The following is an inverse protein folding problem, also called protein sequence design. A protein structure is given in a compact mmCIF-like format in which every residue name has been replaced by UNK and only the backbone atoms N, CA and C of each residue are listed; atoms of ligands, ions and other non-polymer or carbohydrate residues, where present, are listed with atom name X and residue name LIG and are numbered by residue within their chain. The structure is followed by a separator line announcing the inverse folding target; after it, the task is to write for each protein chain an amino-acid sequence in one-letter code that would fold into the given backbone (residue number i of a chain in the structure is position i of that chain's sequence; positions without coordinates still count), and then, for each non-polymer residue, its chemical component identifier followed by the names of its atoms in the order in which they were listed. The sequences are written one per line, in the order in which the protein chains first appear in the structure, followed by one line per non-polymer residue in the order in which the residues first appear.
data_IF_278549154293
#
_entry.id   IF_278549154293
#
_cell.length_a   1.000
_cell.length_b   1.000
_cell.length_c   1.000
_cell.angle_alpha   90.00
_cell.angle_beta   90.00
_cell.angle_gamma   90.00
#
_symmetry.space_group_name_H-M   'P 1'
#
loop_
_entity.id
_entity.type
_entity.pdbx_description
1 polymer ?
#
# COMPACT_ATOMS: atom_id res chain seq x y z
N UNK A 1 10.32 -15.75 -17.24
CA UNK A 1 10.91 -17.08 -16.57
C UNK A 1 10.79 -16.92 -14.84
N UNK A 2 11.52 -16.02 -14.50
CA UNK A 2 11.04 -15.25 -12.65
C UNK A 2 9.89 -15.80 -12.02
N UNK A 3 8.45 -14.79 -12.75
CA UNK A 3 7.31 -15.20 -11.73
C UNK A 3 7.03 -16.69 -12.32
N UNK A 4 7.26 -17.41 -12.84
CA UNK A 4 6.90 -18.95 -12.62
C UNK A 4 7.85 -19.08 -11.74
N UNK A 5 8.95 -19.37 -11.27
CA UNK A 5 9.59 -19.25 -9.89
C UNK A 5 9.16 -18.88 -8.96
N UNK A 6 8.55 -17.44 -8.88
CA UNK A 6 7.99 -16.43 -7.82
C UNK A 6 6.01 -18.43 -7.36
N UNK A 7 5.97 -18.58 -8.56
CA UNK A 7 4.75 -18.99 -8.38
C UNK A 7 5.06 -20.86 -7.38
N UNK A 8 6.21 -21.32 -8.40
CA UNK A 8 6.20 -22.31 -7.53
C UNK A 8 6.63 -22.46 -6.22
N UNK A 9 7.30 -21.22 -5.88
CA UNK A 9 8.04 -20.90 -4.52
C UNK A 9 6.74 -20.56 -3.80
N UNK A 10 5.75 -19.59 -3.73
CA UNK A 10 4.62 -19.47 -2.91
C UNK A 10 3.66 -20.48 -2.92
N UNK A 11 3.40 -21.40 -3.79
CA UNK A 11 2.55 -22.17 -3.87
C UNK A 11 2.93 -23.89 -3.19
N UNK A 12 4.37 -23.59 -3.29
CA UNK A 12 5.37 -24.55 -2.41
C UNK A 12 4.62 -25.80 -3.67
N UNK A 13 5.07 -25.61 -4.98
CA UNK A 13 4.74 -26.39 -5.93
C UNK A 13 6.30 -27.21 -6.58
N UNK A 14 7.50 -26.97 -5.68
CA UNK A 14 8.66 -27.98 -6.11
C UNK A 14 8.67 -29.47 -5.61
N UNK A 15 9.23 -29.88 -6.19
CA UNK A 15 9.52 -31.72 -5.66
C UNK A 15 10.55 -31.46 -4.52
N UNK A 16 11.77 -30.72 -4.46
CA UNK A 16 12.67 -30.70 -3.33
C UNK A 16 13.43 -29.20 -3.74
N UNK A 17 14.17 -28.56 -2.21
CA UNK A 17 15.08 -28.04 -2.26
C UNK A 17 16.17 -28.79 -1.43
N UNK A 18 17.51 -28.32 -2.66
CA UNK A 18 18.64 -29.01 -2.56
C UNK A 18 19.79 -27.97 -1.97
N UNK A 19 20.04 -28.17 -0.63
CA UNK A 19 21.02 -26.81 -0.11
C UNK A 19 22.31 -26.83 -0.90
N UNK A 20 23.03 -25.43 -1.12
CA UNK A 20 23.62 -25.33 -1.86
C UNK A 20 25.17 -24.93 -1.17
N UNK A 21 26.51 -24.48 -1.36
CA UNK A 21 27.65 -24.20 -0.95
C UNK A 21 27.57 -24.31 0.66
N UNK A 22 27.59 -23.08 1.26
CA UNK A 22 27.48 -22.99 3.09
C UNK A 22 26.55 -23.36 3.83
N UNK A 23 24.93 -23.95 2.95
CA UNK A 23 24.18 -24.95 3.17
C UNK A 23 24.30 -26.29 3.05
N UNK A 24 25.03 -26.66 2.23
CA UNK A 24 25.43 -27.93 1.66
C UNK A 24 25.51 -28.89 2.84
N UNK A 25 24.15 -29.74 2.74
CA UNK A 25 23.91 -31.36 4.02
C UNK A 25 22.94 -30.74 4.68
N UNK A 26 22.87 -29.46 5.32
CA UNK A 26 21.39 -28.66 5.73
C UNK A 26 19.80 -29.72 5.59
N UNK A 27 19.18 -29.64 6.12
CA UNK A 27 17.64 -29.21 5.90
C UNK A 27 17.44 -28.54 5.56
N UNK A 28 16.37 -28.09 4.93
CA UNK A 28 15.53 -26.76 4.67
C UNK A 28 14.41 -26.81 4.78
N UNK A 29 13.16 -26.82 5.21
CA UNK A 29 11.61 -26.89 5.78
C UNK A 29 11.40 -25.20 5.43
N UNK A 30 10.33 -24.84 4.12
CA UNK A 30 9.84 -24.21 4.20
C UNK A 30 8.20 -23.85 4.87
N UNK A 31 8.47 -23.25 6.23
CA UNK A 31 7.34 -23.05 6.86
C UNK A 31 6.06 -21.92 6.43
N UNK A 32 6.79 -20.95 5.62
CA UNK A 32 6.16 -19.98 5.49
C UNK A 32 6.59 -19.02 4.12
N UNK A 33 6.36 -18.96 2.88
CA UNK A 33 7.10 -18.48 1.89
C UNK A 33 7.36 -17.14 1.50
N UNK A 34 6.24 -16.52 2.74
CA UNK A 34 6.63 -15.10 2.73
C UNK A 34 5.64 -14.40 1.61
N UNK A 35 5.71 -13.17 2.00
CA UNK A 35 4.52 -12.50 1.31
C UNK A 35 5.67 -12.20 0.17
N UNK A 36 4.66 -11.99 -1.43
CA UNK A 36 5.68 -11.40 -2.47
C UNK A 36 5.29 -9.69 -2.52
N UNK A 37 6.50 -9.69 -3.06
CA UNK A 37 7.00 -8.27 -3.17
C UNK A 37 6.71 -7.80 -4.38
N UNK A 38 5.96 -7.09 -5.01
CA UNK A 38 5.60 -6.72 -6.57
C UNK A 38 6.32 -5.14 -6.80
N UNK A 39 7.47 -4.50 -5.71
CA UNK A 39 7.61 -3.26 -5.67
C UNK A 39 9.21 -3.78 -5.43
N UNK A 40 10.43 -2.39 -5.39
CA UNK A 40 11.81 -2.66 -5.42
C UNK A 40 12.24 -3.22 -4.26
N UNK A 41 12.84 -4.30 -4.30
CA UNK A 41 13.95 -5.22 -3.30
C UNK A 41 13.67 -6.84 -3.37
N UNK A 42 13.96 -7.62 -2.35
CA UNK A 42 13.70 -8.63 -2.27
C UNK A 42 12.04 -9.25 -3.08
N UNK A 43 12.31 -10.77 -3.65
CA UNK A 43 11.14 -10.83 -3.90
C UNK A 43 9.96 -11.53 -3.02
N UNK A 44 10.65 -12.16 -1.74
CA UNK A 44 9.50 -11.89 -0.83
C UNK A 44 9.92 -11.69 0.50
N UNK A 45 9.34 -11.70 1.02
CA UNK A 45 9.16 -10.74 2.53
C UNK A 45 8.62 -11.73 3.80
N UNK A 46 9.35 -11.54 4.75
CA UNK A 46 8.76 -11.87 6.03
C UNK A 46 8.68 -13.69 6.06
N UNK A 47 9.26 -14.50 5.01
CA UNK A 47 9.37 -15.77 5.21
C UNK A 47 9.85 -16.15 6.11
N UNK A 48 9.39 -17.56 6.55
CA UNK A 48 9.91 -18.54 7.63
C UNK A 48 10.39 -19.72 7.50
N UNK A 49 12.00 -19.93 7.38
CA UNK A 49 12.32 -20.77 6.84
C UNK A 49 13.23 -21.75 8.21
N UNK A 50 12.64 -22.83 8.38
CA UNK A 50 13.51 -23.95 9.13
C UNK A 50 15.10 -24.26 8.47
N UNK A 51 15.90 -23.92 9.01
CA UNK A 51 17.54 -24.41 8.26
C UNK A 51 17.93 -25.77 9.38
N UNK A 52 17.69 -26.87 9.14
CA UNK A 52 18.25 -27.83 10.58
C UNK A 52 17.37 -27.27 11.80
N UNK A 53 17.80 -27.33 12.76
CA UNK A 53 16.86 -26.49 14.52
C UNK A 53 16.58 -25.28 14.23
N UNK A 54 17.24 -24.77 13.38
CA UNK A 54 17.03 -22.88 13.47
C UNK A 54 16.15 -22.39 12.61
N UNK A 55 15.42 -21.35 13.16
CA UNK A 55 14.34 -20.77 12.54
C UNK A 55 14.90 -19.58 12.19
N UNK A 56 14.75 -18.96 10.70
CA UNK A 56 15.46 -17.95 9.92
C UNK A 56 13.84 -17.18 9.13
N UNK A 57 13.66 -16.07 9.71
CA UNK A 57 12.87 -15.00 9.19
C UNK A 57 13.55 -13.81 8.35
N UNK A 58 13.04 -13.32 7.23
CA UNK A 58 13.15 -12.30 6.72
C UNK A 58 12.99 -12.51 5.56
N UNK A 59 13.80 -11.78 4.19
CA UNK A 59 13.35 -12.24 3.00
C UNK A 59 13.97 -13.31 1.91
N UNK A 60 13.41 -13.91 1.38
CA UNK A 60 14.02 -14.61 0.12
C UNK A 60 14.07 -13.74 -1.23
N UNK A 61 14.77 -14.39 -2.14
CA UNK A 61 15.38 -13.53 -2.98
C UNK A 61 15.22 -14.96 -4.09
N UNK A 62 14.86 -14.70 -5.60
CA UNK A 62 14.48 -16.05 -6.38
C UNK A 62 14.86 -15.16 -7.86
N UNK A 63 16.28 -16.17 -8.18
CA UNK A 63 16.78 -16.13 -9.66
C UNK A 63 16.22 -17.25 -10.43
N UNK A 64 16.58 -17.32 -12.01
CA UNK A 64 17.10 -18.63 -13.02
C UNK A 64 18.21 -18.81 -12.31
N UNK A 65 19.56 -17.89 -12.16
CA UNK A 65 20.66 -18.66 -11.87
C UNK A 65 21.35 -17.86 -10.75
N UNK A 66 22.25 -18.56 -10.06
CA UNK A 66 22.49 -17.76 -8.82
C UNK A 66 23.59 -16.50 -9.35
N UNK A 67 24.38 -16.47 -10.67
CA UNK A 67 24.96 -15.40 -11.34
C UNK A 67 24.23 -14.09 -11.57
N UNK A 68 22.67 -13.86 -11.07
CA UNK A 68 21.95 -12.59 -11.95
C UNK A 68 22.05 -11.90 -10.33
N UNK A 69 22.12 -12.66 -9.46
CA UNK A 69 22.11 -11.53 -8.11
C UNK A 69 23.25 -10.53 -8.16
N UNK A 70 24.18 -10.84 -8.74
CA UNK A 70 25.48 -9.59 -9.11
C UNK A 70 25.26 -9.17 -10.63
N UNK A 71 24.13 -9.56 -11.42
CA UNK A 71 23.37 -8.63 -12.81
C UNK A 71 22.72 -8.05 -12.49
N UNK A 72 22.09 -8.11 -11.33
CA UNK A 72 20.46 -7.09 -11.09
C UNK A 72 21.49 -6.34 -9.86
N UNK A 73 23.00 -6.01 -9.71
CA UNK A 73 22.95 -5.34 -8.59
C UNK A 73 22.95 -5.30 -6.75
N UNK A 74 22.16 -6.83 -6.35
CA UNK A 74 21.76 -6.79 -5.42
C UNK A 74 22.98 -6.91 -4.32
N UNK A 75 24.30 -7.30 -4.35
CA UNK A 75 25.38 -6.86 -3.77
C UNK A 75 25.51 -5.76 -3.25
N UNK A 76 25.29 -4.31 -4.12
CA UNK A 76 25.36 -3.40 -3.38
C UNK A 76 24.17 -2.62 -2.63
N UNK A 77 23.05 -3.33 -3.28
CA UNK A 77 21.24 -2.83 -2.73
C UNK A 77 21.14 -2.66 -1.25
N UNK A 78 21.45 -1.83 -0.37
CA UNK A 78 20.85 -2.89 1.11
C UNK A 78 19.94 -2.87 1.03
N UNK A 79 18.83 -2.81 0.29
CA UNK A 79 17.43 -3.32 0.31
C UNK A 79 17.14 -5.16 0.80
N UNK A 80 18.66 -5.35 0.01
CA UNK A 80 19.19 -7.44 0.18
C UNK A 80 19.67 -7.41 1.22
N UNK A 81 19.87 -7.23 2.08
CA UNK A 81 20.93 -7.26 3.69
C UNK A 81 19.61 -8.02 4.19
N UNK A 82 18.87 -8.40 4.10
CA UNK A 82 17.75 -9.03 4.61
C UNK A 82 17.24 -10.04 4.48
N UNK A 83 18.09 -10.62 3.01
CA UNK A 83 17.89 -11.97 2.27
C UNK A 83 18.34 -12.89 3.71
N UNK A 84 17.41 -13.75 3.62
CA UNK A 84 18.17 -15.14 4.44
C UNK A 84 18.06 -16.40 3.63
N UNK A 85 17.37 -16.25 2.38
CA UNK A 85 17.64 -17.33 1.35
C UNK A 85 17.64 -16.97 -0.15
N UNK A 86 18.70 -17.48 -0.70
CA UNK A 86 18.70 -17.30 -2.02
C UNK A 86 18.25 -18.66 -2.82
N UNK A 87 17.09 -18.80 -3.89
CA UNK A 87 16.73 -19.77 -3.99
C UNK A 87 16.44 -19.37 -5.90
N UNK A 88 17.48 -20.89 -6.18
CA UNK A 88 17.83 -20.53 -7.73
C UNK A 88 17.30 -21.91 -8.12
N UNK A 89 16.71 -22.06 -9.94
CA UNK A 89 17.35 -23.22 -10.68
C UNK A 89 18.53 -23.87 -11.00
N UNK A 90 19.69 -23.02 -10.90
CA UNK A 90 20.64 -23.05 -11.41
C UNK A 90 21.48 -22.05 -10.32
N UNK A 91 22.44 -22.81 -9.85
CA UNK A 91 23.81 -21.91 -9.13
C UNK A 91 25.07 -22.51 -9.68
N UNK A 92 25.50 -21.63 -10.42
CA UNK A 92 26.57 -21.35 -11.28
C UNK A 92 27.54 -20.56 -10.83
N UNK A 93 27.35 -19.43 -9.78
CA UNK A 93 28.03 -18.70 -9.16
C UNK A 93 27.67 -18.54 -7.56
N UNK A 94 28.91 -18.60 -6.73
CA UNK A 94 28.52 -17.91 -5.36
C UNK A 94 28.13 -16.51 -5.49
N UNK A 95 27.27 -16.72 -4.34
CA UNK A 95 26.83 -15.05 -3.65
C UNK A 95 27.75 -15.33 -2.50
N UNK A 96 28.53 -13.61 -2.63
CA UNK A 96 29.30 -13.77 -1.27
C UNK A 96 28.50 -12.04 -0.66
N UNK A 97 28.07 -11.94 0.58
CA UNK A 97 27.94 -10.52 0.75
C UNK A 97 29.16 -9.65 1.05
N UNK A 98 29.19 -8.81 1.18
CA UNK A 98 30.66 -7.53 1.54
C UNK A 98 30.97 -7.74 3.07
N UNK A 99 29.73 -8.74 3.73
CA UNK A 99 30.82 -8.83 5.18
C UNK A 99 31.84 -9.83 4.78
N UNK A 100 31.77 -10.78 3.73
CA UNK A 100 32.68 -11.93 3.23
C UNK A 100 31.64 -13.07 4.02
N UNK A 101 30.63 -13.16 4.51
CA UNK A 101 29.93 -14.44 4.30
C UNK A 101 29.02 -14.97 3.35
N UNK A 102 28.77 -15.80 3.30
CA UNK A 102 27.88 -16.69 2.14
C UNK A 102 26.73 -16.82 1.95
N UNK A 103 25.91 -16.16 0.98
CA UNK A 103 24.42 -15.85 0.99
C UNK A 103 23.98 -17.41 0.65
N UNK A 104 22.82 -18.16 1.89
CA UNK A 104 22.50 -18.88 1.78
C UNK A 104 21.73 -19.81 0.63
N UNK A 105 22.22 -20.45 -0.69
CA UNK A 105 21.75 -20.60 -1.48
C UNK A 105 20.95 -22.24 -1.52
N UNK A 106 19.84 -22.37 -2.09
CA UNK A 106 19.39 -23.44 -2.19
C UNK A 106 18.63 -23.77 -3.79
N UNK A 107 19.36 -25.04 -4.63
CA UNK A 107 18.06 -24.64 -6.05
C UNK A 107 16.66 -25.52 -6.06
N UNK A 108 15.87 -24.64 -6.27
CA UNK A 108 14.51 -24.75 -6.36
C UNK A 108 14.14 -26.22 -7.83
N UNK A 109 13.84 -27.44 -7.26
CA UNK A 109 13.77 -28.39 -8.36
C UNK A 109 12.17 -28.22 -9.02
N UNK A 110 11.83 -27.53 -9.86
CA UNK A 110 10.65 -27.77 -10.59
C UNK A 110 10.33 -28.74 -11.10
N UNK A 111 8.86 -29.91 -10.95
CA UNK A 111 8.50 -30.52 -11.52
C UNK A 111 8.55 -30.50 -13.49
N UNK A 112 8.86 -31.33 -13.63
CA UNK A 112 8.83 -31.25 -15.59
C UNK A 112 7.21 -30.90 -16.02
N UNK A 113 6.33 -31.49 -14.81
CA UNK A 113 4.96 -31.77 -15.67
C UNK A 113 5.03 -30.18 -15.48
N UNK A 114 4.97 -29.44 -14.93
CA UNK A 114 4.58 -27.73 -14.72
C UNK A 114 4.88 -27.24 -15.63
N UNK A 115 6.17 -27.01 -16.15
CA UNK A 115 7.18 -26.16 -17.18
C UNK A 115 6.00 -26.05 -18.91
N UNK A 116 5.18 -26.76 -19.01
CA UNK A 116 4.55 -26.35 -20.23
C UNK A 116 3.28 -25.94 -19.87
N UNK A 117 3.04 -25.87 -18.60
CA UNK A 117 1.65 -25.39 -17.88
C UNK A 117 2.12 -24.00 -17.46
N UNK A 118 3.34 -23.96 -17.65
CA UNK A 118 3.46 -22.25 -16.79
C UNK A 118 3.04 -21.03 -17.40
N UNK A 119 2.65 -20.98 -18.76
CA UNK A 119 2.16 -19.81 -18.86
C UNK A 119 0.28 -20.13 -18.53
N UNK A 120 -0.43 -21.13 -18.71
CA UNK A 120 -1.61 -21.66 -18.36
C UNK A 120 -1.55 -21.40 -16.85
N UNK A 121 -0.79 -21.90 -16.06
CA UNK A 121 -0.78 -21.24 -14.26
C UNK A 121 -0.42 -19.73 -13.63
N UNK A 122 0.38 -19.59 -14.93
CA UNK A 122 0.60 -17.82 -14.51
C UNK A 122 -0.91 -17.01 -15.22
N UNK A 123 -1.22 -17.51 -16.35
CA UNK A 123 -2.53 -16.74 -16.55
C UNK A 123 -3.57 -17.02 -15.55
N UNK A 124 -3.83 -18.33 -14.67
CA UNK A 124 -4.54 -18.74 -14.17
C UNK A 124 -4.72 -17.84 -12.53
N UNK A 125 -3.17 -17.48 -12.20
CA UNK A 125 -3.27 -16.35 -11.30
C UNK A 125 -4.00 -15.03 -11.73
N UNK A 126 -3.58 -14.85 -12.57
CA UNK A 126 -4.52 -13.69 -13.43
C UNK A 126 -6.42 -13.65 -13.59
N UNK A 127 -6.62 -14.75 -13.24
CA UNK A 127 -8.14 -14.90 -13.39
C UNK A 127 -8.39 -15.85 -12.01
N UNK A 128 -10.11 -14.93 -11.69
CA UNK A 128 -10.68 -15.78 -10.81
C UNK A 128 -10.93 -17.11 -10.97
N UNK A 129 -10.44 -17.99 -10.25
CA UNK A 129 -11.06 -19.63 -10.11
C UNK A 129 -12.44 -19.64 -10.27
N UNK A 130 -13.01 -18.97 -10.20
CA UNK A 130 -15.08 -18.57 -9.74
C UNK A 130 -15.38 -17.78 -11.12
N UNK A 131 -14.75 -17.11 -12.29
CA UNK A 131 -15.40 -16.82 -13.15
C UNK A 131 -16.21 -16.64 -13.77
N UNK A 132 -15.60 -18.33 -14.68
CA UNK A 132 -17.12 -18.88 -14.63
C UNK A 132 -18.32 -18.68 -14.14
N UNK A 133 -18.41 -18.97 -12.87
CA UNK A 133 -19.35 -19.20 -12.44
C UNK A 133 -20.43 -17.98 -11.58
N UNK A 134 -19.39 -16.78 -11.63
CA UNK A 134 -19.50 -15.07 -11.18
C UNK A 134 -20.75 -14.77 -11.98
N UNK A 135 -20.68 -14.80 -13.51
CA UNK A 135 -21.91 -14.65 -14.09
C UNK A 135 -23.17 -15.06 -14.18
N UNK A 136 -22.88 -16.35 -13.72
CA UNK A 136 -24.27 -17.27 -13.37
C UNK A 136 -25.10 -16.83 -12.38
N UNK A 137 -24.35 -16.18 -10.97
CA UNK A 137 -25.03 -15.33 -9.69
C UNK A 137 -26.10 -14.36 -10.21
N UNK A 138 -27.17 -14.16 -9.54
CA UNK A 138 -28.58 -13.61 -9.52
C UNK A 138 -27.96 -12.13 -9.14
N UNK A 139 -28.50 -11.33 -10.36
CA UNK A 139 -27.90 -10.12 -9.80
C UNK A 139 -28.76 -9.86 -8.32
N UNK A 140 -29.50 -9.78 -7.53
CA UNK A 140 -29.69 -9.63 -6.48
C UNK A 140 -28.89 -10.11 -5.05
N UNK A 141 -28.50 -11.93 -5.05
CA UNK A 141 -27.53 -11.93 -4.53
C UNK A 141 -26.44 -11.06 -4.49
N UNK A 142 -26.08 -10.67 -5.69
CA UNK A 142 -24.63 -10.12 -5.51
C UNK A 142 -24.91 -8.63 -5.22
N UNK A 143 -25.62 -8.25 -5.14
CA UNK A 143 -26.29 -6.53 -4.54
C UNK A 143 -26.29 -7.05 -3.13
N UNK A 144 -26.55 -8.12 -2.52
CA UNK A 144 -26.72 -8.10 -1.15
C UNK A 144 -25.09 -8.61 -0.33
N UNK A 145 -24.85 -9.37 -0.92
CA UNK A 145 -23.55 -9.59 -0.71
C UNK A 145 -22.32 -8.58 -1.02
N UNK A 146 -22.72 -7.83 -1.94
CA UNK A 146 -21.42 -6.65 -2.35
C UNK A 146 -21.91 -5.84 -0.85
N UNK A 147 -23.34 -5.67 -0.41
CA UNK A 147 -23.35 -4.73 0.80
C UNK A 147 -23.11 -5.37 1.80
N UNK A 148 -23.15 -6.59 2.15
CA UNK A 148 -22.61 -6.63 3.40
C UNK A 148 -20.97 -6.94 3.08
N UNK A 149 -20.39 -7.06 2.26
CA UNK A 149 -18.74 -6.95 2.28
C UNK A 149 -18.57 -5.20 2.73
N UNK A 150 -18.93 -4.13 1.72
CA UNK A 150 -18.64 -3.03 1.70
C UNK A 150 -18.78 -2.56 3.67
N UNK A 151 -20.22 -2.99 3.97
CA UNK A 151 -20.22 -2.69 5.47
C UNK A 151 -18.97 -3.62 6.33
N UNK A 152 -18.63 -4.31 6.17
CA UNK A 152 -17.92 -5.52 7.15
C UNK A 152 -16.07 -4.11 6.71
N UNK A 153 -15.99 -3.71 5.24
CA UNK A 153 -14.92 -2.91 5.25
C UNK A 153 -15.17 -1.58 6.00
N UNK A 154 -15.94 -1.39 5.66
CA UNK A 154 -16.28 -0.10 6.23
C UNK A 154 -16.32 0.10 7.78
N UNK A 155 -16.83 -1.04 8.53
CA UNK A 155 -16.17 -0.76 9.98
C UNK A 155 -15.06 -1.42 10.36
N UNK A 156 -14.26 -2.52 9.62
CA UNK A 156 -12.73 -2.23 9.83
C UNK A 156 -11.86 -1.30 9.41
N UNK A 157 -12.27 -0.08 8.85
CA UNK A 157 -11.96 1.32 8.23
C UNK A 157 -11.79 2.11 9.58
N UNK A 158 -13.65 1.45 10.11
CA UNK A 158 -13.94 2.90 11.40
C UNK A 158 -12.80 2.57 12.70
N UNK A 159 -13.08 1.04 12.84
CA UNK A 159 -11.75 0.14 14.08
C UNK A 159 -10.85 0.86 13.85
N UNK A 160 -10.00 1.51 12.65
CA UNK A 160 -8.46 1.83 12.59
C UNK A 160 -8.72 3.06 12.69
N UNK A 161 -9.54 3.99 12.35
CA UNK A 161 -9.87 4.87 12.82
C UNK A 161 -9.86 5.65 14.33
N UNK A 162 -10.37 4.86 15.06
CA UNK A 162 -10.56 4.91 16.22
C UNK A 162 -9.35 4.43 16.99
N UNK A 163 -8.12 3.34 16.80
CA UNK A 163 -7.22 2.73 17.23
C UNK A 163 -6.49 4.63 16.53
N UNK A 164 -5.99 5.09 15.84
CA UNK A 164 -4.89 6.29 15.40
C UNK A 164 -5.60 7.56 16.43
N UNK A 165 -6.75 7.31 16.57
CA UNK A 165 -7.25 8.33 17.61
C UNK A 165 -7.29 8.30 19.01
N UNK A 166 -7.01 7.06 19.41
CA UNK A 166 -5.93 6.40 21.03
C UNK A 166 -4.65 7.35 20.75
N UNK A 167 -3.95 6.49 19.50
CA UNK A 167 -2.82 7.39 19.32
C UNK A 167 -2.48 8.78 19.62
N UNK A 168 -3.18 9.38 18.86
CA UNK A 168 -3.52 11.08 18.64
C UNK A 168 -4.22 11.72 20.23
N UNK A 169 -4.29 10.60 20.97
CA UNK A 169 -4.29 11.21 22.46
C UNK A 169 -6.09 11.82 22.24
N UNK A 170 -6.93 11.62 21.35
CA UNK A 170 -8.52 12.06 21.10
C UNK A 170 -8.57 13.09 20.38
N UNK A 171 -7.24 13.67 19.73
CA UNK A 171 -6.89 14.80 18.62
C UNK A 171 -7.93 14.48 17.28
N UNK A 172 -8.55 14.75 17.06
CA UNK A 172 -9.45 14.88 15.94
C UNK A 172 -8.91 15.25 14.58
N UNK A 173 -8.42 16.32 14.61
CA UNK A 173 -7.61 17.58 13.62
C UNK A 173 -6.08 16.31 13.49
N UNK A 174 -5.74 16.03 14.48
CA UNK A 174 -4.40 14.78 14.05
C UNK A 174 -4.50 13.82 13.79
N UNK A 175 -5.65 13.23 14.11
CA UNK A 175 -6.05 12.16 13.59
C UNK A 175 -6.21 12.30 11.62
N UNK A 176 -7.08 13.47 11.45
CA UNK A 176 -7.66 13.51 10.12
C UNK A 176 -6.37 14.10 9.33
N UNK A 177 -4.73 14.50 9.99
CA UNK A 177 -4.14 14.77 9.08
C UNK A 177 -3.08 13.30 9.17
N UNK A 178 -3.04 12.77 9.82
CA UNK A 178 -2.49 11.16 9.96
C UNK A 178 -2.83 9.79 8.76
N UNK A 179 -4.15 10.24 8.55
CA UNK A 179 -4.59 9.66 7.90
C UNK A 179 -4.83 10.43 6.54
N UNK A 180 -4.93 11.51 6.20
CA UNK A 180 -4.88 11.57 5.38
C UNK A 180 -3.73 11.57 4.66
N UNK A 181 -2.53 12.06 5.30
CA UNK A 181 -0.71 11.40 5.13
C UNK A 181 -0.64 9.93 4.30
N UNK A 182 -1.17 9.32 4.94
CA UNK A 182 -1.42 7.66 4.95
C UNK A 182 -2.06 7.60 3.53
N UNK A 183 -3.10 8.28 3.30
CA UNK A 183 -3.60 8.02 1.70
C UNK A 183 -2.81 8.82 0.91
N UNK A 184 -2.40 9.66 0.99
CA UNK A 184 -1.38 10.45 0.00
C UNK A 184 -0.05 9.29 -0.25
N UNK A 185 0.13 8.24 0.52
CA UNK A 185 1.09 7.51 0.28
C UNK A 185 0.42 6.47 -0.77
N UNK A 186 -0.61 6.45 -1.17
CA UNK A 186 -1.25 5.67 -2.31
C UNK A 186 -0.67 4.15 -2.06
N UNK A 187 -0.71 3.75 -1.21
CA UNK A 187 -0.51 2.48 -0.44
C UNK A 187 1.12 2.01 -0.33
N UNK A 188 1.97 2.19 -1.34
CA UNK A 188 3.68 2.18 -0.95
C UNK A 188 4.21 2.79 -0.03
N UNK A 189 3.79 4.10 0.21
CA UNK A 189 4.09 5.22 0.99
C UNK A 189 3.29 5.13 2.26
N UNK A 190 2.07 4.42 2.58
CA UNK A 190 1.31 4.53 3.97
C UNK A 190 1.32 4.92 5.17
N UNK A 191 2.52 3.47 5.76
CA UNK A 191 3.28 4.00 6.58
C UNK A 191 4.19 4.75 6.96
N UNK A 192 5.19 5.22 6.01
CA UNK A 192 6.09 5.99 5.82
C UNK A 192 5.59 7.86 6.24
N UNK A 193 4.34 7.90 5.52
CA UNK A 193 3.72 9.02 5.30
C UNK A 193 2.86 9.20 6.91
N UNK A 194 1.83 7.86 7.70
CA UNK A 194 1.74 7.80 8.86
C UNK A 194 2.69 8.28 9.86
N UNK A 195 3.30 7.77 10.03
CA UNK A 195 4.97 8.16 10.66
C UNK A 195 5.47 9.27 10.61
N UNK A 196 5.18 9.75 9.44
CA UNK A 196 6.11 11.34 9.37
C UNK A 196 4.52 12.11 10.02
N UNK A 197 3.50 11.84 10.46
CA UNK A 197 1.75 12.74 10.56
C UNK A 197 2.15 12.67 12.18
N UNK A 198 3.22 11.93 13.00
CA UNK A 198 3.28 11.22 14.44
C UNK A 198 4.96 12.24 14.76
N UNK A 199 5.56 12.26 13.67
CA UNK A 199 6.86 12.92 13.93
C UNK A 199 6.79 14.79 13.64
N UNK A 200 5.65 14.99 13.04
CA UNK A 200 5.69 16.07 12.60
C UNK A 200 3.95 16.30 12.89
N UNK A 201 3.78 17.13 14.01
CA UNK A 201 2.36 17.23 14.38
C UNK A 201 1.47 18.14 13.52
N UNK A 202 0.54 18.12 13.47
CA UNK A 202 -0.35 19.10 12.76
C UNK A 202 -0.71 20.90 13.21
N UNK A 203 -0.78 20.67 14.48
CA UNK A 203 -0.37 22.15 15.40
C UNK A 203 0.98 22.59 14.87
N UNK A 204 2.25 21.70 14.60
CA UNK A 204 3.18 22.72 13.78
C UNK A 204 3.18 23.04 12.45
N UNK A 205 2.62 22.43 11.88
CA UNK A 205 2.75 23.00 10.64
C UNK A 205 1.35 24.06 10.36
N UNK A 206 0.06 24.31 11.30
CA UNK A 206 -0.75 25.16 11.22
C UNK A 206 -0.09 26.65 11.68
N UNK A 207 0.65 26.40 12.81
CA UNK A 207 1.37 27.64 13.17
C UNK A 207 2.23 28.69 12.36
N UNK A 208 2.64 27.68 10.97
CA UNK A 208 3.55 28.37 9.59
C UNK A 208 2.60 28.45 8.48
N UNK A 209 1.32 27.87 8.69
CA UNK A 209 0.43 28.15 7.58
C UNK A 209 0.41 29.19 6.71
N UNK A 210 0.70 30.34 7.14
CA UNK A 210 0.93 32.10 5.96
C UNK A 210 2.39 31.83 5.62
N UNK A 211 3.03 30.55 5.72
CA UNK A 211 4.64 30.88 5.19
C UNK A 211 4.56 29.31 4.38
N UNK A 212 4.21 29.09 2.71
CA UNK A 212 4.12 28.27 2.17
C UNK A 212 5.56 27.58 2.36
N UNK A 213 6.98 28.03 2.11
CA UNK A 213 7.87 27.60 2.80
C UNK A 213 8.29 27.26 3.68
N UNK A 214 7.58 28.03 4.75
CA UNK A 214 8.08 27.02 6.06
C UNK A 214 7.16 25.65 6.40
N UNK A 215 6.34 25.36 5.61
CA UNK A 215 5.50 24.40 5.10
C UNK A 215 5.85 23.08 4.96
N UNK A 216 6.73 23.49 3.92
CA UNK A 216 6.95 23.07 2.94
C UNK A 216 8.58 22.36 3.34
N UNK A 217 9.57 23.22 4.03
CA UNK A 217 10.42 22.68 4.89
C UNK A 217 10.09 21.84 6.14
N UNK A 218 9.31 22.25 6.84
CA UNK A 218 9.41 21.38 7.84
C UNK A 218 8.63 20.11 7.27
N UNK A 219 7.78 20.19 6.01
CA UNK A 219 7.30 18.36 5.92
C UNK A 219 8.61 17.61 4.89
N UNK A 220 9.17 18.58 3.79
CA UNK A 220 9.91 17.70 3.20
C UNK A 220 11.55 17.36 4.03
N UNK A 221 11.62 18.10 5.18
CA UNK A 221 12.66 18.10 6.21
C UNK A 221 12.73 17.10 6.49
N UNK A 222 11.54 17.30 7.39
CA UNK A 222 10.95 15.74 8.74
C UNK A 222 11.12 14.33 7.68
N UNK A 223 10.42 14.56 6.57
CA UNK A 223 10.90 13.39 5.87
C UNK A 223 11.74 12.98 5.40
N UNK A 224 13.06 13.66 5.53
CA UNK A 224 14.28 13.43 4.87
C UNK A 224 14.51 13.74 3.58
N UNK A 225 13.65 13.83 3.01
CA UNK A 225 13.13 14.67 1.33
C UNK A 225 13.62 15.81 0.58
N UNK A 226 14.27 16.61 1.42
CA UNK A 226 14.88 18.01 0.73
C UNK A 226 15.91 17.82 -0.27
N UNK A 227 16.72 16.66 -0.15
CA UNK A 227 18.00 16.68 -1.39
C UNK A 227 17.10 15.97 -2.62
N UNK A 228 15.98 15.79 -2.63
CA UNK A 228 15.30 15.16 -3.95
C UNK A 228 14.50 16.84 -4.84
N UNK A 229 14.66 17.91 -4.34
CA UNK A 229 13.80 19.11 -4.56
C UNK A 229 15.18 19.11 -6.00
N UNK A 230 14.16 19.73 -7.42
CA UNK A 230 14.89 20.19 -8.59
C UNK A 230 16.08 20.82 -8.73
N UNK A 231 15.20 21.78 -7.98
CA UNK A 231 15.96 23.43 -8.36
C UNK A 231 16.78 23.26 -7.08
N UNK A 232 18.21 23.74 -7.28
CA UNK A 232 18.70 23.63 -6.29
C UNK A 232 18.92 24.89 -5.48
N UNK A 233 18.96 26.02 -5.56
CA UNK A 233 18.48 26.89 -5.10
C UNK A 233 17.72 27.22 -3.84
N UNK A 234 15.98 26.41 -4.43
CA UNK A 234 14.77 26.06 -3.75
C UNK A 234 15.58 24.75 -2.79
N UNK A 235 15.98 24.15 -2.92
CA UNK A 235 16.67 23.11 -1.90
C UNK A 235 17.52 23.98 -0.82
N UNK A 236 18.51 24.70 -1.03
CA UNK A 236 19.46 25.13 0.05
C UNK A 236 18.31 25.84 0.83
N UNK A 237 17.86 26.78 0.40
CA UNK A 237 16.65 27.64 0.93
C UNK A 237 15.87 26.58 1.86
N UNK A 238 15.01 25.33 1.42
CA UNK A 238 14.25 24.71 2.15
C UNK A 238 15.14 24.33 3.39
N UNK A 239 16.63 23.89 2.92
CA UNK A 239 17.23 23.36 4.20
C UNK A 239 17.53 24.15 4.59
N UNK A 240 17.94 25.48 4.47
CA UNK A 240 18.13 26.75 5.84
C UNK A 240 16.80 26.67 6.65
N UNK A 241 16.06 26.78 6.29
CA UNK A 241 14.57 26.76 6.86
C UNK A 241 13.90 25.91 7.66
N UNK A 242 14.22 24.72 7.22
CA UNK A 242 14.24 23.39 8.47
C UNK A 242 15.23 23.68 9.13
N UNK A 243 16.36 23.83 9.11
CA UNK A 243 17.56 23.41 10.15
C UNK A 243 17.33 24.47 11.30
N UNK A 244 16.79 26.10 10.80
CA UNK A 244 16.40 26.72 12.06
C UNK A 244 15.01 26.20 12.43
N UNK A 245 13.92 25.74 12.26
CA UNK A 245 12.76 25.46 12.46
C UNK A 245 12.88 23.91 13.59
N UNK A 246 13.82 23.34 13.00
CA UNK A 246 14.21 21.99 13.40
C UNK A 246 14.71 22.01 15.08
N UNK A 247 15.74 22.71 15.17
CA UNK A 247 16.30 23.40 15.73
C UNK A 247 15.33 23.84 17.13
N UNK A 248 14.38 24.75 16.74
CA UNK A 248 13.48 25.09 17.20
C UNK A 248 12.32 24.53 17.89
N UNK A 249 12.16 23.39 17.10
CA UNK A 249 11.06 22.93 17.70
C UNK A 249 11.48 21.72 18.53
N UNK A 250 12.63 21.21 17.80
CA UNK A 250 13.49 19.60 18.51
C UNK A 250 13.44 18.51 17.26
N UNK A 251 12.69 18.81 16.38
CA UNK A 251 12.33 17.70 15.12
C UNK A 251 14.11 17.15 14.54
N UNK A 252 13.61 15.78 14.90
CA UNK A 252 14.32 14.70 14.25
C UNK A 252 13.67 14.41 12.50
N UNK A 253 14.52 14.38 11.72
CA UNK A 253 14.07 13.63 10.33
C UNK A 253 13.92 12.20 10.61
N UNK A 254 13.26 11.38 9.52
CA UNK A 254 12.84 10.33 9.48
C UNK A 254 14.08 9.82 9.14
N UNK A 255 14.59 8.43 9.53
CA UNK A 255 15.76 8.00 8.78
C UNK A 255 15.59 7.46 7.08
N UNK A 256 17.18 7.54 6.75
CA UNK A 256 17.09 7.60 5.21
C UNK A 256 16.08 6.19 4.82
N UNK A 257 15.72 6.02 3.51
CA UNK A 257 15.18 4.68 3.49
C UNK A 257 13.62 4.55 3.56
N UNK A 258 13.00 5.27 4.49
CA UNK A 258 11.59 5.37 5.10
C UNK A 258 10.50 5.39 4.02
N UNK A 259 10.85 5.85 2.70
CA UNK A 259 10.09 6.62 1.57
C UNK A 259 10.89 5.92 0.45
N UNK A 260 9.65 4.88 -0.30
CA UNK A 260 10.23 3.90 -1.45
C UNK A 260 10.18 5.05 -2.55
N UNK A 261 10.85 5.31 -3.34
CA UNK A 261 10.91 6.16 -4.36
C UNK A 261 10.76 5.38 -5.95
N UNK A 262 11.75 4.00 -5.86
CA UNK A 262 11.68 3.63 -6.83
C UNK A 262 10.30 2.68 -7.43
N UNK A 263 10.29 2.86 -8.74
CA UNK A 263 9.11 2.27 -9.76
C UNK A 263 7.62 3.09 -9.22
N UNK A 264 7.95 4.31 -8.98
CA UNK A 264 6.74 5.28 -8.32
C UNK A 264 6.96 6.75 -10.17
N UNK A 265 5.54 6.78 -10.45
CA UNK A 265 5.11 7.70 -11.65
C UNK A 265 5.98 8.84 -10.48
N UNK A 266 6.33 9.79 -11.36
CA UNK A 266 6.51 11.09 -11.00
C UNK A 266 5.70 12.02 -10.32
N UNK A 267 4.74 11.88 -10.64
CA UNK A 267 3.20 12.58 -9.65
C UNK A 267 3.16 11.58 -8.56
N UNK A 268 3.64 10.46 -8.36
CA UNK A 268 3.14 9.72 -6.77
C UNK A 268 4.32 9.52 -6.08
N UNK A 269 5.69 9.84 -6.27
CA UNK A 269 6.34 10.31 -5.71
C UNK A 269 6.37 11.48 -4.42
N UNK A 270 7.03 10.68 -3.27
CA UNK A 270 6.24 11.22 -2.27
C UNK A 270 6.94 12.68 -1.90
N UNK A 271 8.00 13.14 -1.87
CA UNK A 271 8.48 14.60 -2.10
C UNK A 271 7.14 15.38 -3.27
N UNK A 272 6.81 14.97 -4.23
CA UNK A 272 5.78 15.61 -4.63
C UNK A 272 4.33 15.77 -3.94
N UNK A 273 4.01 14.43 -3.25
CA UNK A 273 2.83 14.75 -2.37
C UNK A 273 3.03 15.43 -1.50
N UNK A 274 4.21 15.45 -0.84
CA UNK A 274 4.11 16.02 0.23
C UNK A 274 3.99 18.06 0.28
N UNK A 275 4.35 18.59 -1.13
CA UNK A 275 4.62 19.85 -1.72
C UNK A 275 2.92 19.89 -1.85
N UNK A 276 2.09 18.76 -2.59
CA UNK A 276 0.80 18.65 -2.58
C UNK A 276 -0.20 19.21 -1.05
N UNK A 277 0.38 18.34 0.00
CA UNK A 277 -0.24 18.76 0.89
C UNK A 277 0.35 19.83 1.65
N UNK A 278 1.12 20.49 1.46
CA UNK A 278 2.30 21.40 1.83
C UNK A 278 1.32 22.83 1.70
N UNK A 279 0.74 22.55 0.12
CA UNK A 279 -0.32 24.02 -0.25
C UNK A 279 -1.66 23.34 0.22
N UNK A 280 -2.01 22.38 0.29
CA UNK A 280 -3.24 22.19 0.81
C UNK A 280 -3.56 22.65 2.20
N UNK A 281 -2.46 22.76 3.13
CA UNK A 281 -2.07 22.82 4.20
C UNK A 281 -2.61 24.89 4.85
N UNK A 282 -2.17 25.11 3.18
CA UNK A 282 -2.02 27.04 3.11
C UNK A 282 -3.35 27.36 2.92
N UNK A 283 -4.02 26.43 1.80
CA UNK A 283 -4.86 27.35 1.31
C UNK A 283 -6.30 26.43 1.74
N UNK A 284 -6.57 25.11 1.87
CA UNK A 284 -7.64 24.69 2.52
C UNK A 284 -7.92 24.63 4.20
N UNK A 285 -9.28 24.72 3.89
CA UNK A 285 -9.65 25.16 5.71
C UNK A 285 -9.94 23.70 6.27
N UNK A 286 -9.65 22.45 6.16
CA UNK A 286 -9.85 21.21 6.21
C UNK A 286 -9.59 20.96 7.54
N UNK A 287 -8.44 21.53 8.41
CA UNK A 287 -7.80 21.51 9.57
C UNK A 287 -8.55 22.25 11.28
N UNK A 288 -9.57 22.45 10.95
CA UNK A 288 -9.69 23.50 12.00
C UNK A 288 -11.38 23.06 12.51
N UNK A 289 -12.71 23.09 11.51
CA UNK A 289 -14.37 22.66 11.94
C UNK A 289 -14.69 22.30 10.69
N UNK A 290 -14.01 21.66 9.81
CA UNK A 290 -15.30 21.85 8.58
C UNK A 290 -15.66 19.78 8.46
N UNK A 291 -15.68 19.75 9.64
CA UNK A 291 -16.13 17.87 9.88
C UNK A 291 -16.76 18.11 11.26
N UNK A 292 -17.76 18.14 11.49
CA UNK A 292 -18.82 17.26 10.73
C UNK A 292 -19.81 17.21 9.64
N UNK A 293 -19.65 18.60 8.95
CA UNK A 293 -20.83 18.67 7.68
C UNK A 293 -20.05 18.35 6.77
N UNK A 294 -19.95 17.11 6.25
CA UNK A 294 -19.13 16.98 4.60
C UNK A 294 -19.82 17.46 4.05
N UNK A 295 -18.60 18.07 2.90
CA UNK A 295 -18.63 18.16 1.73
C UNK A 295 -19.42 17.51 0.62
N UNK A 296 -20.03 18.19 0.03
CA UNK A 296 -20.23 17.38 -1.45
C UNK A 296 -18.66 17.01 -2.45
N UNK A 297 -18.75 16.20 -2.82
CA UNK A 297 -17.57 15.86 -4.11
C UNK A 297 -17.75 17.06 -4.54
N UNK A 298 -18.12 17.96 -5.44
CA UNK A 298 -17.96 19.16 -5.97
C UNK A 298 -17.51 20.00 -4.96
N UNK A 299 -17.73 20.51 -4.04
CA UNK A 299 -16.75 21.28 -2.73
C UNK A 299 -15.11 20.35 -2.49
N UNK A 300 -15.11 18.99 -2.30
CA UNK A 300 -14.36 18.76 -2.08
C UNK A 300 -13.07 18.86 -3.38
N UNK A 301 -13.72 18.81 -4.33
CA UNK A 301 -13.00 19.03 -5.60
C UNK A 301 -12.20 20.23 -5.66
N UNK A 302 -13.29 21.25 -5.29
CA UNK A 302 -12.66 22.81 -5.06
C UNK A 302 -11.66 22.99 -3.78
N UNK A 303 -11.95 22.19 -2.55
CA UNK A 303 -11.05 22.25 -1.50
C UNK A 303 -9.47 21.60 -1.59
N UNK A 304 -9.36 20.62 -2.28
CA UNK A 304 -8.59 19.58 -2.35
C UNK A 304 -7.42 20.06 -3.44
N UNK A 305 -8.04 20.51 -4.91
CA UNK A 305 -7.51 20.53 -6.08
C UNK A 305 -6.60 22.10 -6.14
N UNK A 306 -5.52 22.15 -5.38
CA UNK A 306 -4.57 23.45 -5.81
C UNK A 306 -3.52 23.37 -6.26
N UNK A 307 -3.16 24.40 -6.78
CA UNK A 307 -2.31 23.65 -7.91
C UNK A 307 -0.82 24.36 -7.11
N UNK A 308 0.24 23.72 -7.51
CA UNK A 308 1.31 23.87 -7.22
C UNK A 308 1.86 25.42 -7.37
N UNK A 309 2.97 25.75 -7.04
CA UNK A 309 3.51 26.80 -7.06
C UNK A 309 4.29 26.65 -8.31
N UNK A 310 4.40 28.04 -9.78
CA UNK A 310 5.09 27.48 -10.80
C UNK A 310 6.12 27.01 -11.16
N UNK A 311 6.97 26.99 -10.04
CA UNK A 311 8.45 26.75 -10.13
C UNK A 311 8.44 25.52 -9.81
N UNK A 312 7.50 25.11 -9.34
CA UNK A 312 7.42 23.22 -9.48
C UNK A 312 7.29 22.70 -10.24
N UNK A 313 5.93 23.26 -11.34
CA UNK A 313 5.52 23.02 -12.08
C UNK A 313 6.37 22.89 -13.74
N UNK A 314 7.36 21.80 -14.05
CA UNK A 314 8.35 21.73 -15.12
C UNK A 314 9.37 20.62 -14.91
N UNK A 315 10.14 20.17 -16.20
CA UNK A 315 11.16 18.95 -15.96
C UNK A 315 9.86 17.56 -15.77
N UNK A 316 10.51 16.76 -14.55
CA UNK A 316 9.41 15.74 -14.17
C UNK A 316 8.18 15.94 -13.71
N UNK A 317 7.77 17.00 -13.28
CA UNK A 317 6.61 17.52 -12.56
C UNK A 317 5.80 18.34 -13.62
N UNK A 318 5.29 17.71 -14.60
CA UNK A 318 4.68 18.34 -15.64
C UNK A 318 3.32 18.32 -15.08
N UNK A 319 2.47 19.55 -15.68
CA UNK A 319 0.95 19.46 -15.41
C UNK A 319 1.00 20.89 -14.20
N UNK A 320 -0.28 20.75 -13.32
CA UNK A 320 -0.82 21.99 -12.58
C UNK A 320 -0.45 21.57 -11.15
N UNK A 321 0.17 20.57 -11.11
CA UNK A 321 0.66 19.92 -9.73
C UNK A 321 -0.56 19.53 -8.77
N UNK A 322 -1.82 19.96 -9.20
CA UNK A 322 -2.98 19.60 -8.52
C UNK A 322 -2.98 17.89 -8.53
N UNK A 323 -4.22 17.55 -7.30
CA UNK A 323 -4.35 16.20 -6.99
C UNK A 323 -5.45 15.85 -8.23
N UNK A 324 -5.33 14.83 -8.52
CA UNK A 324 -6.55 13.96 -9.84
C UNK A 324 -7.63 14.02 -9.56
N UNK A 325 -8.99 14.08 -9.86
CA UNK A 325 -9.80 13.78 -9.39
C UNK A 325 -10.01 12.40 -8.83
N UNK A 326 -9.81 11.10 -9.60
CA UNK A 326 -9.35 9.76 -8.20
C UNK A 326 -8.43 10.09 -7.44
N UNK A 327 -7.94 10.83 -7.44
CA UNK A 327 -7.14 10.82 -6.05
C UNK A 327 -7.50 11.61 -4.67
N UNK A 328 -8.67 12.27 -5.06
CA UNK A 328 -9.91 13.10 -4.40
C UNK A 328 -10.50 12.11 -4.16
N UNK A 329 -11.41 11.28 -5.24
CA UNK A 329 -11.97 10.16 -4.94
C UNK A 329 -11.55 9.19 -3.81
N UNK A 330 -10.38 8.74 -3.82
CA UNK A 330 -9.57 7.75 -3.24
C UNK A 330 -10.00 8.55 -1.51
N UNK A 331 -9.41 9.74 -1.42
CA UNK A 331 -9.38 10.02 0.05
C UNK A 331 -10.90 10.38 0.61
N UNK A 332 -11.84 10.72 -0.51
CA UNK A 332 -13.13 10.96 -0.02
C UNK A 332 -13.60 9.43 0.73
N UNK A 333 -13.17 8.11 0.15
CA UNK A 333 -13.73 6.84 0.05
C UNK A 333 -12.72 6.14 1.07
N UNK A 334 -11.51 6.66 1.16
CA UNK A 334 -10.54 5.93 2.35
C UNK A 334 -10.62 6.42 3.59
N UNK A 335 -10.50 7.91 3.51
CA UNK A 335 -10.22 8.73 4.67
C UNK A 335 -12.05 9.22 4.98
N UNK A 336 -12.27 10.64 4.35
CA UNK A 336 -13.71 10.96 5.13
C UNK A 336 -14.46 10.33 5.38
N UNK A 337 -15.43 9.11 4.55
CA UNK A 337 -16.17 8.83 4.42
C UNK A 337 -15.66 7.72 6.09
N UNK A 338 -14.46 6.85 6.64
CA UNK A 338 -14.69 6.24 7.64
C UNK A 338 -14.15 7.06 8.82
N UNK A 339 -13.67 8.39 8.69
CA UNK A 339 -13.27 9.44 9.58
C UNK A 339 -14.85 9.56 10.44
N UNK A 340 -15.54 10.32 9.10
CA UNK A 340 -17.17 10.76 9.55
C UNK A 340 -17.64 9.86 10.55
N UNK A 341 -17.91 8.72 9.98
CA UNK A 341 -18.82 7.37 10.52
C UNK A 341 -17.70 7.31 11.55
N UNK A 342 -17.00 7.30 11.96
CA UNK A 342 -15.79 7.24 13.42
C UNK A 342 -16.24 8.24 14.43
N UNK A 343 -16.58 9.34 13.91
CA UNK A 343 -16.85 10.83 14.95
C UNK A 343 -18.45 10.50 15.19
N UNK A 344 -18.92 10.15 13.80
CA UNK A 344 -20.48 9.81 14.55
C UNK A 344 -20.44 8.93 15.52
N UNK A 345 -20.28 7.61 15.47
CA UNK A 345 -20.39 7.13 16.82
C UNK A 345 -19.51 7.54 18.01
N UNK A 346 -18.61 8.00 17.73
CA UNK A 346 -17.94 8.49 19.06
C UNK A 346 -19.27 9.69 19.74
N UNK A 347 -19.18 10.19 19.27
CA UNK A 347 -20.16 11.44 19.76
C UNK A 347 -21.87 10.86 19.94
N UNK A 348 -22.06 9.60 19.79
CA UNK A 348 -23.48 9.05 19.58
C UNK A 348 -24.35 9.91 18.51
N UNK A 349 -24.01 10.12 17.60
CA UNK A 349 -24.95 10.49 16.71
C UNK A 349 -25.25 9.50 15.36
N UNK A 350 -25.51 8.60 15.76
CA UNK A 350 -26.03 7.48 15.21
C UNK A 350 -26.86 7.66 14.44
N UNK A 351 -27.80 7.77 13.18
CA UNK A 351 -28.81 8.02 12.89
C UNK A 351 -29.66 9.26 12.55
N UNK A 352 -28.76 10.23 12.71
CA UNK A 352 -28.64 11.50 11.85
C UNK A 352 -28.62 11.24 10.77
N UNK A 353 -29.54 12.74 9.87
CA UNK A 353 -29.21 12.36 8.36
C UNK A 353 -28.15 12.45 7.57
N UNK A 354 -27.52 11.98 7.35
CA UNK A 354 -26.44 12.41 6.72
C UNK A 354 -26.75 13.08 5.16
N UNK A 355 -25.81 14.21 5.46
CA UNK A 355 -26.14 15.22 3.58
C UNK A 355 -25.63 13.86 2.67
N UNK A 356 -26.64 14.00 1.83
CA UNK A 356 -26.87 12.05 1.28
C UNK A 356 -25.57 12.32 -0.32
N UNK A 357 -24.47 12.97 -0.10
CA UNK A 357 -23.47 13.40 -1.04
C UNK A 357 -22.10 13.01 -1.04
N UNK A 358 -22.10 12.04 0.36
CA UNK A 358 -20.68 11.22 0.38
C UNK A 358 -21.20 9.94 0.80
N UNK A 359 -21.81 9.19 0.35
CA UNK A 359 -21.84 7.98 0.60
C UNK A 359 -21.11 7.16 -0.18
N UNK A 360 -20.52 6.25 0.15
CA UNK A 360 -19.96 5.30 -0.86
C UNK A 360 -20.81 4.42 -2.30
N UNK A 361 -22.41 4.40 -1.92
CA UNK A 361 -23.50 4.38 -3.58
C UNK A 361 -23.18 5.29 -4.35
N UNK A 362 -23.25 6.54 -3.45
CA UNK A 362 -23.20 7.85 -4.68
C UNK A 362 -21.75 8.21 -5.38
N UNK A 363 -20.43 7.96 -4.60
CA UNK A 363 -19.58 7.68 -4.96
C UNK A 363 -18.81 7.12 -6.11
N UNK A 364 -17.97 7.37 -7.36
CA UNK A 364 -17.46 6.46 -7.97
C UNK A 364 -16.26 5.32 -7.70
N UNK A 365 -16.73 4.52 -7.84
CA UNK A 365 -16.52 2.97 -8.12
C UNK A 365 -14.72 3.09 -8.38
N UNK A 366 -14.24 2.93 -7.17
CA UNK A 366 -12.55 2.71 -7.56
C UNK A 366 -11.81 1.76 -8.69
N UNK A 367 -10.96 2.68 -9.72
CA UNK A 367 -10.32 1.87 -10.45
C UNK A 367 -8.48 1.35 -10.23
N UNK A 368 -8.56 -0.20 -10.06
CA UNK A 368 -7.82 -0.58 -9.42
C UNK A 368 -7.40 -2.21 -10.29
N UNK A 369 -6.62 -2.96 -10.01
CA UNK A 369 -6.31 -4.28 -10.50
C UNK A 369 -7.61 -5.51 -10.27
N UNK A 370 -7.92 -5.19 -8.52
CA UNK A 370 -8.63 -6.00 -8.39
C UNK A 370 -10.25 -5.82 -8.91
N UNK A 371 -10.52 -4.66 -9.82
CA UNK A 371 -12.12 -4.28 -9.63
C UNK A 371 -11.55 -4.59 -11.10
N UNK A 372 -10.92 -5.03 -11.91
CA UNK A 372 -10.51 -5.11 -13.43
C UNK A 372 -10.93 -6.19 -13.53
N UNK A 373 -9.98 -7.05 -12.40
CA UNK A 373 -9.80 -8.61 -12.66
C UNK A 373 -11.68 -9.31 -12.42
N UNK A 374 -12.40 -8.55 -11.51
CA UNK A 374 -13.78 -8.98 -11.37
C UNK A 374 -14.58 -8.63 -12.04
N UNK A 375 -14.09 -7.54 -13.11
CA UNK A 375 -14.95 -6.68 -14.42
C UNK A 375 -14.36 -8.01 -15.11
N UNK A 376 -13.19 -8.13 -15.60
CA UNK A 376 -13.19 -9.49 -16.65
C UNK A 376 -13.86 -10.84 -16.26
N UNK A 377 -13.94 -10.79 -15.14
CA UNK A 377 -14.84 -12.31 -14.91
C UNK A 377 -16.39 -11.75 -14.71
N UNK A 378 -17.42 -11.03 -15.27
CA UNK A 378 -18.42 -10.23 -15.57
C UNK A 378 -19.15 -9.72 -14.22
N UNK A 379 -17.84 -9.69 -13.15
CA UNK A 379 -18.86 -8.55 -12.43
C UNK A 379 -17.99 -6.97 -11.79
N UNK A 380 -18.51 -6.37 -12.85
CA UNK A 380 -17.91 -4.86 -12.25
C UNK A 380 -18.91 -4.03 -11.42
N UNK A 381 -17.78 -3.08 -11.00
CA UNK A 381 -18.17 -2.20 -9.91
C UNK A 381 -18.68 -1.22 -10.33
N UNK A 382 -20.03 -0.30 -10.11
CA UNK A 382 -20.49 0.65 -10.62
C UNK A 382 -20.61 2.04 -9.81
N UNK A 383 -19.97 1.85 -8.23
CA UNK A 383 -19.63 2.45 -7.04
C UNK A 383 -18.71 2.30 -6.00
N UNK A 384 -18.14 3.34 -5.66
CA UNK A 384 -17.53 2.71 -4.29
C UNK A 384 -17.93 2.20 -3.14
N UNK A 385 -19.41 1.97 -2.96
CA UNK A 385 -19.56 0.76 -2.20
C UNK A 385 -18.97 -0.29 -2.96
N UNK A 386 -19.90 -0.97 -3.88
CA UNK A 386 -18.99 -2.34 -5.19
C UNK A 386 -17.75 -2.24 -5.15
N UNK A 387 -17.02 -1.26 -5.13
CA UNK A 387 -15.69 -1.48 -5.45
C UNK A 387 -14.94 -1.78 -4.34
N UNK A 388 -15.45 -0.82 -3.35
CA UNK A 388 -14.68 -1.41 -2.09
C UNK A 388 -14.90 -2.73 -1.17
N UNK A 389 -16.98 -3.88 -1.74
CA UNK A 389 -16.68 -4.84 -1.37
C UNK A 389 -16.05 -5.30 -2.42
N UNK A 390 -15.95 -5.27 -3.62
CA UNK A 390 -14.66 -6.56 -4.16
C UNK A 390 -13.20 -6.50 -3.78
N UNK A 391 -12.93 -5.19 -2.91
CA UNK A 391 -11.61 -5.42 -2.48
C UNK A 391 -11.64 -6.17 -1.40
N UNK A 392 -12.62 -6.02 -0.41
CA UNK A 392 -12.78 -7.04 0.78
C UNK A 392 -13.22 -8.77 0.30
N UNK A 393 -13.92 -9.02 -0.80
CA UNK A 393 -14.00 -9.88 -1.19
C UNK A 393 -12.86 -10.40 -1.59
N UNK A 394 -11.85 -10.08 -2.27
CA UNK A 394 -10.56 -10.14 -2.89
C UNK A 394 -9.23 -10.75 -1.40
N UNK A 395 -8.98 -9.62 -0.74
CA UNK A 395 -8.51 -9.99 0.41
C UNK A 395 -8.79 -11.09 1.32
N UNK A 396 -9.87 -11.17 1.54
CA UNK A 396 -10.40 -11.76 2.82
C UNK A 396 -10.37 -13.72 2.39
N UNK A 397 -10.90 -13.84 0.70
CA UNK A 397 -11.65 -15.04 0.55
C UNK A 397 -10.57 -15.25 -0.54
N UNK A 398 -10.33 -14.77 -1.82
CA UNK A 398 -9.25 -14.89 -3.01
C UNK A 398 -7.90 -14.88 -2.79
N UNK A 399 -7.35 -14.04 -2.46
CA UNK A 399 -5.79 -14.36 -1.67
C UNK A 399 -5.66 -15.14 -0.99
N UNK A 400 -6.27 -15.78 0.40
CA UNK A 400 -6.17 -16.70 1.26
C UNK A 400 -6.68 -17.99 0.68
N UNK A 401 -7.20 -18.44 -0.58
CA UNK A 401 -8.03 -19.26 -1.14
C UNK A 401 -8.75 -19.73 -0.56
N UNK A 402 -9.62 -19.11 0.25
CA UNK A 402 -10.97 -19.86 0.85
C UNK A 402 -12.22 -19.90 0.26
N UNK A 403 -11.96 -20.05 -1.20
CA UNK A 403 -13.09 -20.32 -2.06
C UNK A 403 -14.41 -21.40 -1.39
N UNK A 404 -14.34 -21.73 -0.56
CA UNK A 404 -14.83 -22.84 0.27
C UNK A 404 -15.98 -21.81 1.26
N UNK A 405 -15.45 -20.83 1.76
CA UNK A 405 -16.14 -20.22 2.37
C UNK A 405 -16.52 -18.72 1.44
N UNK A 406 -16.37 -18.19 0.57
CA UNK A 406 -16.94 -17.61 -0.17
C UNK A 406 -18.26 -17.08 -0.28
N UNK A 407 -19.05 -16.60 -0.30
CA UNK A 407 -20.48 -16.28 -0.38
C UNK A 407 -20.73 -16.39 -2.02
N UNK A 408 -19.58 -15.94 -2.86
CA UNK A 408 -20.33 -16.23 -4.11
C UNK A 408 -19.84 -17.87 -4.92
N UNK A 409 -19.25 -18.72 -4.16
CA UNK A 409 -19.29 -19.99 -4.57
C UNK A 409 -20.16 -21.22 -3.90
N UNK A 410 -20.73 -20.53 -2.69
CA UNK A 410 -21.68 -21.53 -2.52
C UNK A 410 -22.95 -21.01 -2.11
N UNK A 411 -23.94 -22.14 -2.59
CA UNK A 411 -25.43 -21.69 -2.82
C UNK A 411 -26.03 -21.40 -1.77
N UNK A 412 -27.18 -20.21 -1.94
CA UNK A 412 -27.91 -19.68 -1.27
C UNK A 412 -28.50 -20.36 0.06
N UNK A 413 -28.57 -21.53 -0.14
CA UNK A 413 -29.28 -22.66 1.19
C UNK A 413 -28.54 -22.66 2.02
N UNK A 414 -27.19 -22.27 1.87
CA UNK A 414 -25.81 -22.96 3.39
C UNK A 414 -25.77 -21.40 3.85
N UNK A 415 -25.97 -20.44 3.75
CA UNK A 415 -25.75 -18.77 4.38
C UNK A 415 -25.94 -18.13 5.75
N UNK A 416 -26.95 -19.20 5.96
CA UNK A 416 -27.89 -18.65 7.21
C UNK A 416 -27.01 -18.42 8.73
N UNK A 417 -25.83 -19.42 8.49
CA UNK A 417 -24.81 -19.75 10.02
C UNK A 417 -23.75 -19.54 9.61
N UNK A 418 -23.13 -18.52 8.48
CA UNK A 418 -21.99 -18.07 8.57
C UNK A 418 -21.47 -16.70 8.81
N UNK A 419 -22.82 -15.88 9.33
CA UNK A 419 -22.65 -14.23 9.60
C UNK A 419 -22.98 -13.87 11.05
N UNK A 420 -22.70 -14.90 11.68
CA UNK A 420 -23.39 -15.10 13.38
C UNK A 420 -21.80 -14.79 13.68
#
# INVERSE_FOLDING_TARGET
MEAFLHYIWAHRRYTELIPQGALAGARIEVLDPGILNVHAGPDFFAAKVRIDDLLWVGAVEIHHASSEWHQHHHDTDPAYRSVILHVVEQDNRPVIFPSGEALPTCLLMVPEELRPEAAALLFAEAKLSCADHLASVPEEECRMWLSCLSRSRLSRKVAAVRQLLERSEGDWAQTLYALFLRALGFGLNGDAMERLAFALPLHLLLKHRDQLPQVEALLLGSAGLLDYLPDEALREERQREYAFLAHKYGLTPLPQGTFRRARTRPTGLPEYRLLQLATLIVHAPLWGSVFPEMPSMEALMTLLRHPLPAHYCGGKWRGSGMLSEEAVAHIAINVLVPYREAWRAHYQRVGEPVGEELCLDKLPAEANHVTRLFADAGLTAHSAQESQALLQLHADYCTPQRCHRCPFSISPSSCSSALR
#
